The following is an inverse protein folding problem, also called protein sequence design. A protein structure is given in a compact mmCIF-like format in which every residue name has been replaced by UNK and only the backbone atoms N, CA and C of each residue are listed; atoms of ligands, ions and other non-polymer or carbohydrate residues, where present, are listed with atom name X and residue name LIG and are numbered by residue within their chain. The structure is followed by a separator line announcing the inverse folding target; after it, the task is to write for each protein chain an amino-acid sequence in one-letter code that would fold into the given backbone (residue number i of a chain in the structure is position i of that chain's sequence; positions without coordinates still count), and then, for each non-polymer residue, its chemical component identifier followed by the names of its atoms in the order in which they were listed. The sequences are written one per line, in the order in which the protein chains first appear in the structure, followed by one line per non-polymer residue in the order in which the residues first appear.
data_IF_578513357213
#
_entry.id   IF_578513357213
#
_cell.length_a   1.000
_cell.length_b   1.000
_cell.length_c   1.000
_cell.angle_alpha   90.00
_cell.angle_beta   90.00
_cell.angle_gamma   90.00
#
_symmetry.space_group_name_H-M   'P 1'
#
loop_
_entity.id
_entity.type
_entity.pdbx_description
1 polymer ?
#
# COMPACT_ATOMS: atom_id res chain seq x y z
N UNK A 1 -5.56 -9.65 -24.97
CA UNK A 1 -4.95 -8.21 -24.72
C UNK A 1 -6.81 -7.28 -24.18
N UNK A 2 -6.63 -6.79 -23.19
CA UNK A 2 -7.51 -6.63 -22.32
C UNK A 2 -8.62 -6.16 -23.20
N UNK A 3 -9.72 -6.17 -23.48
CA UNK A 3 -11.15 -6.17 -24.63
C UNK A 3 -11.81 -4.70 -23.03
N UNK A 4 -11.18 -4.33 -22.34
CA UNK A 4 -11.88 -3.28 -21.86
C UNK A 4 -11.87 -1.76 -22.74
N UNK A 5 -13.11 -1.21 -23.11
CA UNK A 5 -12.89 -0.02 -23.44
C UNK A 5 -12.79 1.22 -22.16
N UNK A 6 -12.81 1.20 -20.96
CA UNK A 6 -11.99 2.01 -20.21
C UNK A 6 -10.28 1.73 -20.11
N UNK A 7 -9.70 2.93 -20.58
CA UNK A 7 -8.30 2.80 -20.25
C UNK A 7 -7.60 2.26 -19.05
N UNK A 8 -8.10 3.06 -17.93
CA UNK A 8 -7.43 2.71 -16.43
C UNK A 8 -7.43 0.91 -16.48
N UNK A 9 -8.61 0.20 -16.85
CA UNK A 9 -8.67 -0.99 -16.66
C UNK A 9 -7.51 -1.77 -17.59
N UNK A 10 -7.06 -1.44 -18.81
CA UNK A 10 -6.50 -1.83 -19.79
C UNK A 10 -4.78 -1.31 -18.58
N UNK A 11 -4.76 -0.47 -18.25
CA UNK A 11 -3.08 -0.14 -17.54
C UNK A 11 -3.27 -0.91 -16.52
N UNK A 12 -4.73 -1.22 -15.55
CA UNK A 12 -4.05 -2.35 -14.09
C UNK A 12 -4.04 -3.48 -14.86
N UNK A 13 -4.41 -4.18 -15.98
CA UNK A 13 -4.51 -5.56 -16.27
C UNK A 13 -2.57 -5.31 -16.81
N UNK A 14 -2.81 -4.81 -17.33
CA UNK A 14 -0.86 -4.53 -17.89
C UNK A 14 -0.22 -4.53 -16.71
N UNK A 15 -0.14 -3.78 -15.62
CA UNK A 15 0.30 -4.00 -14.28
C UNK A 15 0.63 -5.05 -13.71
N UNK A 16 -0.33 -5.79 -13.62
CA UNK A 16 -0.70 -7.04 -13.02
C UNK A 16 0.14 -8.18 -13.97
N UNK A 17 -0.38 -7.66 -15.36
CA UNK A 17 0.46 -9.20 -15.76
C UNK A 17 2.09 -8.85 -15.93
N UNK A 18 2.90 -7.87 -15.95
CA UNK A 18 3.91 -7.21 -15.47
C UNK A 18 4.40 -7.79 -14.18
N UNK A 19 3.83 -7.65 -13.05
CA UNK A 19 4.25 -8.11 -11.74
C UNK A 19 3.24 -9.86 -11.47
N UNK A 20 3.00 -10.15 -12.38
CA UNK A 20 2.31 -11.67 -11.49
C UNK A 20 3.21 -12.52 -11.07
N UNK A 21 4.37 -12.95 -11.09
CA UNK A 21 4.99 -13.15 -10.15
C UNK A 21 5.19 -12.98 -8.61
N UNK A 22 5.03 -12.05 -8.45
CA UNK A 22 5.08 -10.89 -7.09
C UNK A 22 3.79 -10.79 -6.71
N UNK A 23 2.65 -11.06 -7.73
CA UNK A 23 1.67 -11.48 -6.85
C UNK A 23 0.72 -12.45 -6.84
N UNK A 24 0.96 -13.69 -7.56
CA UNK A 24 1.44 -14.61 -6.94
C UNK A 24 2.01 -15.18 -5.77
N UNK A 25 3.13 -14.86 -5.60
CA UNK A 25 4.30 -14.90 -4.60
C UNK A 25 3.26 -14.48 -3.31
N UNK A 26 2.43 -13.31 -3.19
CA UNK A 26 1.90 -12.69 -2.17
C UNK A 26 0.69 -12.76 -1.59
N UNK A 27 0.06 -14.21 -2.86
CA UNK A 27 -0.91 -14.56 -2.41
C UNK A 27 -0.57 -16.32 -2.01
N UNK A 28 0.25 -16.78 -2.43
CA UNK A 28 0.19 -18.30 -1.96
C UNK A 28 1.45 -18.46 -1.18
N UNK A 29 2.17 -17.67 -0.90
CA UNK A 29 2.83 -18.03 0.19
C UNK A 29 2.77 -17.13 1.89
N UNK A 30 2.56 -18.25 2.89
CA UNK A 30 1.83 -17.72 4.19
C UNK A 30 3.06 -16.63 4.62
N UNK A 31 4.31 -16.56 4.60
CA UNK A 31 5.10 -15.52 4.24
C UNK A 31 5.10 -14.36 2.93
N UNK A 32 4.80 -13.18 3.48
CA UNK A 32 4.56 -12.14 2.49
C UNK A 32 4.20 -10.86 2.35
N UNK A 33 4.74 -9.75 2.04
CA UNK A 33 4.54 -8.39 2.47
C UNK A 33 3.33 -8.13 2.99
N UNK A 34 2.27 -8.01 3.23
CA UNK A 34 1.36 -7.77 3.35
C UNK A 34 1.00 -7.28 4.43
N UNK A 35 1.34 -8.05 5.75
CA UNK A 35 1.65 -7.62 6.85
C UNK A 35 2.80 -6.03 7.30
N UNK A 36 4.14 -5.93 6.12
CA UNK A 36 4.87 -4.85 6.16
C UNK A 36 4.12 -3.65 5.65
N UNK A 37 2.97 -4.21 4.58
CA UNK A 37 2.11 -3.35 3.45
C UNK A 37 1.58 -3.06 4.56
N UNK A 38 0.68 -3.19 5.73
CA UNK A 38 -0.94 -2.60 6.65
C UNK A 38 0.34 -1.69 7.46
N UNK A 39 1.55 -2.30 8.16
CA UNK A 39 2.34 -0.96 8.80
C UNK A 39 2.71 -0.09 8.39
N UNK A 40 2.96 -0.15 6.99
CA UNK A 40 3.25 0.98 5.99
C UNK A 40 2.18 2.18 6.09
N UNK A 41 1.14 1.41 5.99
CA UNK A 41 -0.48 1.67 5.50
C UNK A 41 -0.84 2.58 6.86
N UNK A 42 -0.68 2.15 7.66
CA UNK A 42 -1.09 2.41 8.91
C UNK A 42 0.07 3.79 9.37
N UNK A 43 0.96 3.92 9.15
CA UNK A 43 1.90 4.67 9.20
C UNK A 43 1.77 5.78 8.23
N UNK A 44 1.13 5.64 7.16
CA UNK A 44 0.81 6.83 6.30
C UNK A 44 -0.31 7.24 6.86
N UNK A 45 -1.29 6.85 6.97
CA UNK A 45 -2.90 7.10 7.73
C UNK A 45 -2.40 7.95 9.14
N UNK A 46 -1.58 7.46 9.84
CA UNK A 46 -1.53 8.77 11.06
C UNK A 46 -0.36 9.76 10.64
N UNK A 47 0.14 10.12 9.62
CA UNK A 47 1.06 11.27 8.77
C UNK A 47 -0.26 11.55 8.28
N UNK A 48 -1.11 11.38 7.57
CA UNK A 48 -1.90 12.49 6.82
C UNK A 48 -3.23 12.60 7.79
N UNK A 49 -3.36 12.11 9.17
CA UNK A 49 -4.25 12.64 10.22
C UNK A 49 -3.42 14.21 10.60
N UNK A 50 -2.25 14.56 10.57
CA UNK A 50 -1.82 15.71 10.67
C UNK A 50 -1.92 16.47 9.91
N UNK A 51 -2.24 16.45 8.51
CA UNK A 51 -2.70 17.36 7.23
C UNK A 51 -1.37 18.09 7.15
N UNK A 52 -0.28 17.91 7.09
CA UNK A 52 0.89 18.63 7.00
C UNK A 52 1.22 19.33 8.41
N UNK A 53 0.47 19.36 9.65
CA UNK A 53 1.35 20.12 10.63
C UNK A 53 1.56 19.62 11.94
N UNK A 54 2.22 18.55 11.52
CA UNK A 54 2.60 17.49 12.04
C UNK A 54 4.14 17.70 11.63
N UNK A 55 5.19 17.85 12.73
CA UNK A 55 6.85 17.76 12.36
C UNK A 55 7.16 16.25 12.88
N UNK A 56 8.34 15.87 12.97
CA UNK A 56 8.64 14.48 12.95
C UNK A 56 8.44 14.04 14.57
N UNK A 57 8.70 15.04 15.45
CA UNK A 57 8.69 14.66 17.19
C UNK A 57 7.18 14.78 17.13
N UNK A 58 6.11 14.63 16.87
CA UNK A 58 4.99 14.84 17.16
C UNK A 58 4.55 13.79 16.32
N UNK A 59 4.79 13.68 15.16
CA UNK A 59 4.61 12.07 14.38
C UNK A 59 4.97 10.83 15.04
N UNK A 60 6.64 11.05 15.78
CA UNK A 60 6.64 9.89 16.66
C UNK A 60 5.99 9.09 17.96
N UNK A 61 5.90 10.47 18.57
CA UNK A 61 4.30 10.15 19.72
C UNK A 61 3.44 9.67 19.33
N UNK A 62 2.93 10.29 17.78
CA UNK A 62 1.88 9.83 17.73
C UNK A 62 1.66 7.79 16.88
N UNK A 63 2.94 7.78 16.94
CA UNK A 63 3.11 5.95 16.31
C UNK A 63 3.26 5.60 17.30
N UNK A 64 3.79 6.43 18.44
CA UNK A 64 4.14 5.39 19.56
C UNK A 64 3.03 5.01 20.51
N UNK A 65 2.00 6.19 20.77
CA UNK A 65 0.94 6.43 21.25
C UNK A 65 -0.53 6.10 20.26
N UNK A 66 -0.09 5.56 19.33
CA UNK A 66 -1.15 5.29 18.42
C UNK A 66 -1.99 4.47 19.15
N UNK A 67 -3.59 4.68 19.71
CA UNK A 67 -4.51 3.91 20.11
C UNK A 67 -4.87 3.02 19.34
#
# INVERSE_FOLDING_TARGET
MAESGIAELQSFAACIEKDKEAVRAGLTWSINNGMVEGRVNKLKLIKRQGYGRAGFPLLHKRVLHAM
#
